data_IF_722705741399
#
_entry.id   IF_722705741399
#
_cell.length_a   1.000
_cell.length_b   1.000
_cell.length_c   1.000
_cell.angle_alpha   90.00
_cell.angle_beta   90.00
_cell.angle_gamma   90.00
#
_symmetry.space_group_name_H-M   'P 1'
#
loop_
_entity.id
_entity.type
_entity.pdbx_description
1 polymer ?
#
# COMPACT_ATOMS: atom_id res chain seq x y z
N UNK A 1 22.63 -24.70 -61.12
CA UNK A 1 21.98 -25.95 -61.61
C UNK A 1 20.62 -25.56 -60.84
N UNK A 2 19.73 -25.50 -60.95
CA UNK A 2 18.03 -25.58 -61.57
C UNK A 2 17.56 -26.42 -60.43
N UNK A 3 16.62 -24.91 -60.22
CA UNK A 3 14.94 -25.29 -59.72
C UNK A 3 14.14 -26.04 -60.28
N UNK A 4 13.12 -27.16 -59.80
CA UNK A 4 12.18 -26.02 -59.73
C UNK A 4 11.11 -26.37 -58.12
N UNK A 5 10.71 -25.35 -57.76
CA UNK A 5 8.80 -24.96 -58.17
C UNK A 5 7.47 -25.94 -58.41
N UNK A 6 6.65 -26.47 -57.49
CA UNK A 6 5.62 -26.89 -57.94
C UNK A 6 4.53 -26.56 -56.46
N UNK A 7 3.56 -26.25 -57.12
CA UNK A 7 2.72 -25.19 -56.48
C UNK A 7 1.06 -26.20 -56.95
N UNK A 8 0.29 -26.31 -55.78
CA UNK A 8 -1.09 -27.01 -55.91
C UNK A 8 -1.78 -27.16 -54.88
N UNK A 9 -2.71 -25.68 -54.64
CA UNK A 9 -3.80 -25.31 -55.39
C UNK A 9 -5.19 -26.41 -54.31
N UNK A 10 -5.73 -26.06 -53.24
CA UNK A 10 -6.88 -26.47 -53.47
C UNK A 10 -7.49 -27.61 -53.06
N UNK A 11 -8.78 -27.35 -51.89
CA UNK A 11 -10.56 -28.02 -52.10
C UNK A 11 -11.08 -27.17 -50.98
N UNK A 12 -11.82 -26.79 -51.44
CA UNK A 12 -12.91 -26.00 -50.30
C UNK A 12 -13.94 -26.96 -50.20
N UNK A 13 -14.50 -27.42 -49.08
CA UNK A 13 -16.12 -28.23 -48.62
C UNK A 13 -16.64 -27.53 -47.68
N UNK A 14 -17.93 -26.99 -48.26
CA UNK A 14 -18.84 -26.35 -47.40
C UNK A 14 -19.56 -27.83 -46.92
N UNK A 15 -20.23 -28.35 -45.96
CA UNK A 15 -20.76 -28.89 -45.29
C UNK A 15 -22.15 -27.58 -44.47
N UNK A 16 -23.16 -27.42 -45.11
CA UNK A 16 -24.38 -26.74 -44.27
C UNK A 16 -24.89 -27.87 -44.16
N UNK A 17 -25.22 -27.82 -42.53
CA UNK A 17 -26.63 -28.66 -42.00
C UNK A 17 -27.10 -28.04 -40.96
N UNK A 18 -28.89 -27.92 -41.23
CA UNK A 18 -29.55 -27.15 -40.69
C UNK A 18 -30.28 -27.93 -39.96
N UNK A 19 -30.24 -28.14 -38.20
CA UNK A 19 -31.10 -29.09 -37.79
C UNK A 19 -32.06 -27.91 -36.64
N UNK A 20 -33.11 -27.67 -36.41
CA UNK A 20 -34.25 -26.63 -36.06
C UNK A 20 -34.21 -27.29 -34.59
N UNK A 21 -34.54 -26.47 -33.67
CA UNK A 21 -35.58 -26.37 -31.97
C UNK A 21 -35.41 -25.42 -31.42
N UNK A 22 -36.38 -24.90 -31.15
CA UNK A 22 -37.21 -24.17 -30.19
C UNK A 22 -36.21 -23.15 -29.87
N UNK A 23 -36.58 -21.80 -29.88
CA UNK A 23 -36.07 -20.50 -29.62
C UNK A 23 -36.81 -20.42 -27.93
N UNK A 24 -36.31 -20.29 -26.95
CA UNK A 24 -36.24 -19.49 -25.63
C UNK A 24 -36.23 -17.99 -26.04
N UNK A 25 -36.72 -17.25 -25.64
CA UNK A 25 -36.77 -15.53 -26.00
C UNK A 25 -35.78 -15.64 -24.34
N UNK A 26 -34.65 -15.27 -24.28
CA UNK A 26 -33.79 -14.60 -23.60
C UNK A 26 -34.15 -13.16 -23.91
N UNK A 27 -34.34 -12.10 -22.61
CA UNK A 27 -34.24 -10.79 -23.02
C UNK A 27 -33.62 -10.49 -23.25
N UNK A 28 -32.60 -9.90 -23.82
CA UNK A 28 -31.49 -8.98 -23.61
C UNK A 28 -32.11 -8.08 -23.43
N UNK A 29 -31.63 -7.85 -21.71
CA UNK A 29 -31.80 -6.43 -21.17
C UNK A 29 -30.62 -5.87 -21.84
N UNK A 30 -30.40 -4.75 -22.45
CA UNK A 30 -29.66 -3.87 -22.85
C UNK A 30 -29.07 -3.37 -21.54
N UNK A 31 -27.84 -3.30 -21.12
CA UNK A 31 -26.99 -2.90 -20.45
C UNK A 31 -26.60 -1.33 -20.60
N UNK A 32 -27.78 -0.70 -20.12
CA UNK A 32 -27.70 0.85 -20.95
C UNK A 32 -27.89 1.83 -19.68
N UNK A 33 -28.04 1.27 -18.58
CA UNK A 33 -28.26 2.24 -17.16
C UNK A 33 -27.17 1.36 -16.62
N UNK A 34 -25.70 1.81 -16.58
CA UNK A 34 -24.81 2.09 -15.85
C UNK A 34 -24.98 3.35 -15.58
N UNK A 35 -26.04 4.31 -14.30
CA UNK A 35 -25.51 5.25 -14.30
C UNK A 35 -23.94 5.30 -13.60
N UNK A 36 -23.28 6.06 -14.66
CA UNK A 36 -21.96 6.50 -14.38
C UNK A 36 -22.57 7.40 -13.01
N UNK A 37 -22.07 7.55 -11.85
CA UNK A 37 -22.67 8.12 -11.09
C UNK A 37 -21.11 9.24 -11.34
N UNK A 38 -21.30 9.74 -11.88
CA UNK A 38 -20.67 11.17 -12.45
C UNK A 38 -20.34 11.94 -10.74
N UNK A 39 -19.76 11.95 -9.80
CA UNK A 39 -19.09 12.41 -8.36
C UNK A 39 -18.98 14.08 -9.04
N UNK A 40 -20.06 14.72 -8.70
CA UNK A 40 -20.07 16.16 -9.30
C UNK A 40 -18.71 16.54 -8.72
N UNK A 41 -18.05 16.69 -8.83
CA UNK A 41 -16.67 17.11 -8.04
C UNK A 41 -16.79 18.58 -7.33
N UNK A 42 -18.00 19.34 -7.91
CA UNK A 42 -18.33 20.29 -7.34
C UNK A 42 -19.16 20.36 -5.63
N UNK A 43 -19.27 19.39 -5.95
CA UNK A 43 -20.39 19.01 -4.49
C UNK A 43 -19.62 18.41 -3.37
N UNK A 44 -18.39 17.75 -4.20
CA UNK A 44 -17.15 17.16 -2.88
C UNK A 44 -16.60 18.73 -2.58
N UNK A 45 -15.77 19.11 -3.32
CA UNK A 45 -15.01 20.34 -3.13
C UNK A 45 -15.90 21.04 -2.04
N UNK A 46 -17.31 21.68 -2.21
CA UNK A 46 -18.22 22.28 -1.61
C UNK A 46 -17.97 21.32 -0.48
N UNK A 47 -18.49 20.39 -0.22
CA UNK A 47 -18.57 19.92 1.06
C UNK A 47 -17.46 19.34 2.04
N UNK A 48 -16.19 19.32 1.55
CA UNK A 48 -14.84 19.41 1.58
C UNK A 48 -14.31 20.97 2.85
N UNK A 49 -14.77 21.85 1.45
CA UNK A 49 -14.55 23.39 2.40
C UNK A 49 -15.74 23.54 3.56
N UNK A 50 -17.18 23.33 3.39
CA UNK A 50 -17.68 23.02 4.49
C UNK A 50 -17.36 22.31 5.82
N UNK A 51 -16.59 21.01 5.93
CA UNK A 51 -15.85 20.00 6.70
C UNK A 51 -14.83 20.81 7.75
N UNK A 52 -13.98 21.19 6.70
CA UNK A 52 -12.55 22.18 7.18
C UNK A 52 -13.22 23.29 8.07
N UNK A 53 -14.19 24.31 7.75
CA UNK A 53 -14.16 25.19 8.37
C UNK A 53 -14.97 24.70 9.72
N UNK A 54 -15.55 23.36 9.73
CA UNK A 54 -15.66 22.93 11.44
C UNK A 54 -14.13 22.68 11.83
N UNK A 55 -12.96 22.33 11.42
CA UNK A 55 -12.05 21.72 12.02
C UNK A 55 -11.63 22.76 12.76
N UNK A 56 -11.02 22.59 14.17
CA UNK A 56 -11.03 23.45 15.36
C UNK A 56 -9.72 23.92 15.18
N UNK A 57 -9.47 25.00 15.40
CA UNK A 57 -8.23 25.93 15.24
C UNK A 57 -6.98 25.16 16.12
N UNK A 58 -7.10 24.69 17.12
CA UNK A 58 -6.52 24.24 18.34
C UNK A 58 -6.33 22.61 18.07
N UNK A 59 -6.39 22.19 16.90
CA UNK A 59 -5.66 20.80 16.52
C UNK A 59 -4.24 20.64 16.93
N UNK A 60 -3.81 19.65 17.68
CA UNK A 60 -2.71 19.10 18.03
C UNK A 60 -2.19 18.11 17.48
N UNK A 61 -1.23 18.34 16.45
CA UNK A 61 -0.33 16.91 16.03
C UNK A 61 0.36 16.16 17.32
N UNK A 62 -0.19 14.88 17.29
CA UNK A 62 0.76 14.36 18.29
C UNK A 62 1.53 13.20 17.36
N UNK A 63 2.48 12.34 18.36
CA UNK A 63 3.37 11.91 18.23
C UNK A 63 2.78 10.13 17.74
N UNK A 64 2.70 9.33 16.70
CA UNK A 64 2.56 8.14 16.69
C UNK A 64 3.60 7.83 15.90
N UNK A 65 3.25 6.08 16.24
CA UNK A 65 3.93 4.60 15.76
C UNK A 65 5.30 5.12 14.60
N UNK A 66 6.35 4.65 14.59
CA UNK A 66 7.09 4.47 13.26
C UNK A 66 7.75 3.50 13.77
N UNK A 67 7.76 2.90 12.06
CA UNK A 67 8.56 1.44 11.86
C UNK A 67 10.23 2.09 11.65
N UNK A 68 10.73 1.24 12.35
CA UNK A 68 12.19 0.90 11.94
C UNK A 68 12.36 -0.68 11.70
N UNK A 69 13.14 -0.69 10.56
CA UNK A 69 13.72 -2.06 10.26
C UNK A 69 14.70 -2.65 9.94
N UNK A 70 15.92 -3.50 9.67
CA UNK A 70 17.47 -3.80 9.89
C UNK A 70 16.92 -4.56 9.01
N UNK A 71 18.58 -4.44 7.49
CA UNK A 71 18.91 -5.36 7.08
C UNK A 71 19.62 -4.98 6.01
N UNK A 72 20.43 -6.04 5.28
CA UNK A 72 21.02 -5.46 4.21
C UNK A 72 20.19 -5.36 2.95
N UNK A 73 20.05 -3.61 2.76
CA UNK A 73 19.65 -3.30 1.74
C UNK A 73 20.44 -3.26 0.61
N UNK A 74 21.48 -2.43 0.17
CA UNK A 74 22.56 -2.37 -0.70
C UNK A 74 23.15 -3.86 -1.16
N UNK A 75 23.03 -4.90 -0.57
CA UNK A 75 23.67 -5.72 -0.65
C UNK A 75 25.52 -5.60 -0.65
N UNK A 76 25.45 -5.11 0.37
CA UNK A 76 27.24 -5.04 0.94
C UNK A 76 27.91 -6.29 1.78
N UNK A 77 26.70 -6.58 2.75
CA UNK A 77 26.96 -7.50 3.41
C UNK A 77 26.80 -7.19 4.65
N UNK A 78 26.78 -5.75 4.81
CA UNK A 78 26.27 -5.14 5.96
C UNK A 78 24.92 -4.79 6.59
N UNK A 79 24.53 -4.50 8.04
CA UNK A 79 23.22 -4.15 7.93
C UNK A 79 22.77 -2.75 7.95
N UNK A 80 21.73 -2.30 7.60
CA UNK A 80 21.22 -0.62 7.76
C UNK A 80 20.22 -0.87 8.35
N UNK A 81 19.35 0.39 9.10
CA UNK A 81 18.14 0.65 9.89
C UNK A 81 17.59 1.71 8.41
N UNK A 82 16.80 0.86 8.14
CA UNK A 82 15.23 1.76 7.66
C UNK A 82 14.70 2.50 8.57
N UNK A 83 14.14 3.65 8.59
CA UNK A 83 13.45 4.45 9.37
C UNK A 83 12.10 5.28 8.72
N UNK A 84 11.09 5.42 9.30
CA UNK A 84 10.02 6.25 8.89
C UNK A 84 10.78 7.31 9.54
N UNK A 85 9.81 8.42 8.34
CA UNK A 85 9.74 9.88 8.40
C UNK A 85 8.27 9.93 8.14
N UNK A 86 7.41 10.79 8.67
CA UNK A 86 6.54 11.18 8.50
C UNK A 86 6.52 13.04 8.98
N UNK A 87 6.02 13.92 8.55
CA UNK A 87 5.93 15.66 8.41
C UNK A 87 4.46 15.90 8.16
N UNK A 88 4.20 16.09 9.31
CA UNK A 88 2.70 16.78 9.54
C UNK A 88 2.30 18.09 8.21
N UNK A 89 1.23 18.13 7.70
CA UNK A 89 1.44 18.92 6.96
C UNK A 89 0.53 20.41 7.66
N UNK A 90 0.52 20.24 9.35
CA UNK A 90 -0.27 21.83 9.70
C UNK A 90 0.84 22.05 10.11
N UNK A 91 2.01 21.44 11.04
CA UNK A 91 3.28 22.22 11.66
C UNK A 91 4.58 22.41 10.84
N UNK A 92 4.43 21.23 9.91
CA UNK A 92 5.59 21.21 9.04
C UNK A 92 7.25 20.36 10.12
N UNK A 93 6.60 19.39 10.99
CA UNK A 93 7.56 19.10 11.91
C UNK A 93 7.32 17.55 11.68
N UNK A 94 8.27 16.69 11.66
CA UNK A 94 8.64 15.39 11.39
C UNK A 94 8.27 14.60 12.84
N UNK A 95 7.47 14.58 14.02
CA UNK A 95 7.27 13.94 15.03
C UNK A 95 5.84 13.93 14.73
N UNK A 96 5.15 14.55 14.32
CA UNK A 96 3.55 14.37 14.65
C UNK A 96 2.57 13.92 13.66
N UNK A 97 2.29 12.47 13.71
CA UNK A 97 1.94 11.78 12.65
C UNK A 97 0.19 11.24 13.00
N UNK A 98 -0.33 11.85 14.43
CA UNK A 98 -1.50 12.30 14.20
C UNK A 98 -2.43 13.12 14.96
N UNK A 99 -3.46 13.41 15.10
CA UNK A 99 -3.70 14.69 15.22
C UNK A 99 -5.01 14.38 16.52
N UNK A 100 -4.69 15.34 17.80
CA UNK A 100 -5.80 15.32 18.84
C UNK A 100 -6.82 17.13 18.62
N UNK A 101 -8.32 16.67 18.49
CA UNK A 101 -8.93 17.49 18.97
C UNK A 101 -10.02 17.60 17.82
N UNK A 102 -9.49 16.80 17.01
CA UNK A 102 -10.71 16.28 15.60
C UNK A 102 -12.06 15.88 16.27
N UNK A 103 -12.80 15.80 16.23
CA UNK A 103 -14.26 15.59 16.57
C UNK A 103 -15.11 14.51 15.95
N UNK A 104 -14.74 14.18 14.43
CA UNK A 104 -14.71 13.37 13.82
C UNK A 104 -13.95 12.60 12.76
N UNK A 105 -13.87 11.32 11.75
CA UNK A 105 -12.93 11.32 11.10
C UNK A 105 -13.29 12.00 9.71
N UNK A 106 -14.24 12.54 9.48
CA UNK A 106 -14.46 13.62 8.27
C UNK A 106 -13.68 14.51 8.29
N UNK A 107 -13.07 15.38 9.80
CA UNK A 107 -12.86 16.36 9.81
C UNK A 107 -10.96 16.06 9.25
N UNK A 108 -10.95 13.94 9.82
CA UNK A 108 -9.42 14.23 9.64
C UNK A 108 -9.38 13.81 8.39
N UNK A 109 -10.30 13.25 6.91
CA UNK A 109 -9.81 13.20 5.92
C UNK A 109 -9.70 14.85 5.07
N UNK A 110 -10.54 15.87 5.57
CA UNK A 110 -10.67 17.24 5.37
C UNK A 110 -9.23 17.82 5.74
N UNK A 111 -8.67 17.75 6.78
CA UNK A 111 -7.69 18.36 7.30
C UNK A 111 -6.46 17.63 6.43
N UNK A 112 -6.28 16.20 6.20
CA UNK A 112 -5.16 15.78 5.33
C UNK A 112 -5.30 15.96 3.97
N UNK A 113 -6.29 15.97 3.54
CA UNK A 113 -6.31 16.36 1.54
C UNK A 113 -5.96 18.17 1.87
N UNK A 114 -6.09 19.25 2.60
CA UNK A 114 -5.95 19.85 2.45
C UNK A 114 -5.02 20.59 3.17
N UNK A 115 -3.96 19.64 4.28
CA UNK A 115 -2.68 20.14 4.57
C UNK A 115 -1.72 18.63 4.06
N UNK A 116 -1.49 18.63 3.12
CA UNK A 116 -1.28 17.39 2.27
C UNK A 116 0.27 16.89 3.50
N UNK A 117 0.32 15.87 4.05
CA UNK A 117 1.89 15.25 5.18
C UNK A 117 2.36 15.02 4.32
N UNK A 118 3.58 14.53 4.24
CA UNK A 118 4.68 14.19 3.37
C UNK A 118 5.53 12.93 4.43
N UNK A 119 5.33 11.50 3.70
CA UNK A 119 5.79 9.80 4.24
C UNK A 119 7.20 9.60 3.19
N UNK A 120 8.16 9.20 3.91
CA UNK A 120 9.22 8.87 3.60
C UNK A 120 10.42 7.49 4.36
N UNK A 121 10.65 6.56 4.09
CA UNK A 121 12.03 6.08 4.84
C UNK A 121 13.12 6.12 4.50
N UNK A 122 14.32 6.54 5.14
CA UNK A 122 15.60 7.17 5.05
C UNK A 122 16.12 5.80 5.79
N UNK A 123 17.67 5.58 5.88
CA UNK A 123 18.49 4.79 5.85
C UNK A 123 19.26 5.83 6.51
N UNK A 124 20.31 4.95 7.38
CA UNK A 124 21.46 5.48 8.67
C UNK A 124 22.72 5.51 7.41
N UNK A 125 22.80 3.91 6.45
CA UNK A 125 23.52 4.90 5.35
C UNK A 125 23.33 5.61 4.20
N UNK A 126 24.07 6.97 3.83
CA UNK A 126 23.58 7.67 3.17
C UNK A 126 23.91 7.43 1.34
N UNK A 127 24.58 6.08 1.49
CA UNK A 127 24.73 5.72 0.29
C UNK A 127 23.21 5.25 -0.29
N UNK A 128 22.34 4.83 0.42
CA UNK A 128 20.78 3.97 -0.05
C UNK A 128 20.22 5.73 -0.14
N UNK A 129 19.62 5.14 -0.95
CA UNK A 129 18.53 6.36 -1.42
C UNK A 129 17.55 6.62 -0.44
N UNK A 130 16.36 7.82 0.00
CA UNK A 130 15.26 7.56 0.18
C UNK A 130 14.28 6.72 -0.45
N UNK A 131 13.19 5.86 0.23
CA UNK A 131 12.55 5.15 -0.26
C UNK A 131 11.20 6.58 0.18
N UNK A 132 10.84 6.90 -1.26
CA UNK A 132 9.25 7.59 -0.89
C UNK A 132 8.27 7.42 -1.05
N UNK A 133 7.88 7.51 -0.05
CA UNK A 133 5.79 6.99 -0.13
C UNK A 133 5.12 8.26 -0.80
N UNK A 134 4.43 7.13 -2.00
CA UNK A 134 3.41 8.05 -2.66
C UNK A 134 3.02 9.00 -2.00
N UNK A 135 2.74 10.19 -2.61
CA UNK A 135 2.24 11.80 -1.79
C UNK A 135 0.93 11.48 -1.95
N UNK A 136 -0.31 11.44 -1.93
CA UNK A 136 -1.25 11.96 -1.59
C UNK A 136 -2.23 12.63 -0.80
N UNK A 137 -3.38 13.56 -1.00
CA UNK A 137 -3.98 13.93 0.31
C UNK A 137 -4.70 12.77 1.11
N UNK A 138 -4.70 12.76 2.49
CA UNK A 138 -5.18 11.24 2.94
C UNK A 138 -4.18 10.56 3.60
N UNK A 139 -2.84 10.52 3.53
CA UNK A 139 -1.67 10.52 3.89
C UNK A 139 -1.31 10.39 5.54
N UNK A 140 -1.43 9.32 5.72
CA UNK A 140 -1.39 9.40 7.49
C UNK A 140 0.35 8.58 7.87
N UNK A 141 1.38 8.29 7.09
CA UNK A 141 2.00 7.56 6.93
C UNK A 141 2.12 6.24 6.88
N UNK A 142 2.45 4.89 7.41
CA UNK A 142 2.46 3.40 6.95
C UNK A 142 2.07 2.77 8.00
N UNK A 143 0.92 2.19 7.06
CA UNK A 143 0.93 1.06 8.29
C UNK A 143 0.92 -0.36 8.31
N UNK A 144 2.86 -0.62 7.58
CA UNK A 144 3.18 -1.73 8.16
C UNK A 144 4.37 -1.00 6.89
N UNK A 145 5.54 -1.58 7.61
CA UNK A 145 7.02 -2.14 7.00
C UNK A 145 7.67 -2.84 7.78
N UNK A 146 8.38 -3.76 6.82
CA UNK A 146 9.22 -4.95 7.44
C UNK A 146 10.07 -5.34 6.13
N UNK A 147 10.98 -5.82 6.78
CA UNK A 147 12.50 -6.32 5.90
C UNK A 147 11.89 -7.50 5.96
N UNK A 148 11.53 -8.75 4.09
CA UNK A 148 11.28 -9.92 4.10
C UNK A 148 12.57 -10.58 3.40
N UNK A 149 13.34 -10.00 3.87
CA UNK A 149 15.25 -10.70 4.00
C UNK A 149 15.19 -10.55 2.04
N UNK A 150 16.24 -11.61 1.63
CA UNK A 150 16.47 -11.36 -0.12
C UNK A 150 15.47 -12.48 -0.72
N UNK A 151 14.44 -11.93 -0.89
CA UNK A 151 13.42 -12.71 -1.73
C UNK A 151 14.10 -13.33 -2.83
N UNK A 152 14.52 -12.48 -3.97
CA UNK A 152 14.97 -12.75 -5.52
C UNK A 152 16.10 -13.22 -5.68
N UNK A 153 17.07 -13.33 -4.81
CA UNK A 153 18.61 -13.80 -4.91
C UNK A 153 19.53 -12.96 -4.94
N UNK A 154 19.39 -12.08 -5.23
CA UNK A 154 20.44 -10.66 -5.60
C UNK A 154 20.99 -10.84 -4.32
N UNK A 155 21.17 -10.95 -3.41
CA UNK A 155 22.18 -10.71 -2.44
C UNK A 155 21.56 -9.14 -1.72
N UNK A 156 20.61 -8.54 -1.93
CA UNK A 156 19.89 -7.70 -1.31
C UNK A 156 18.31 -7.94 -0.53
N UNK A 157 18.27 -7.53 0.50
CA UNK A 157 16.85 -7.86 1.40
C UNK A 157 15.37 -6.86 0.54
N UNK A 158 14.56 -7.61 0.58
CA UNK A 158 13.36 -6.79 -0.13
C UNK A 158 12.56 -5.74 1.20
N UNK A 159 12.10 -5.32 0.87
CA UNK A 159 11.35 -4.38 1.96
C UNK A 159 9.80 -4.27 1.24
N UNK A 160 9.06 -5.02 2.43
CA UNK A 160 7.19 -4.66 2.44
C UNK A 160 7.10 -3.52 3.02
N UNK A 161 6.12 -2.53 2.21
CA UNK A 161 5.38 -1.89 2.98
C UNK A 161 3.65 -1.42 2.58
N UNK A 162 3.00 -1.05 3.69
CA UNK A 162 1.38 -0.57 3.56
C UNK A 162 1.69 0.72 3.71
N UNK A 163 0.75 1.89 3.18
CA UNK A 163 0.67 3.07 3.08
C UNK A 163 -0.83 3.06 4.52
N UNK A 164 -0.68 4.34 5.29
CA UNK A 164 -2.12 4.28 5.73
C UNK A 164 -2.71 5.46 5.40
N UNK A 165 -4.09 5.47 4.92
CA UNK A 165 -4.54 6.33 4.38
C UNK A 165 -5.82 6.70 5.33
N UNK A 166 -6.43 8.00 5.72
CA UNK A 166 -7.24 8.12 5.94
C UNK A 166 -8.43 8.61 5.35
N UNK A 167 -8.70 7.67 4.48
CA UNK A 167 -10.15 7.50 4.08
C UNK A 167 -11.15 6.27 4.63
N UNK A 168 -12.76 6.31 3.94
CA UNK A 168 -13.86 5.38 4.50
C UNK A 168 -13.47 4.00 3.91
N UNK A 169 -12.49 3.62 2.26
CA UNK A 169 -12.33 2.51 2.42
C UNK A 169 -11.39 1.61 3.20
N UNK A 170 -11.61 0.46 2.99
CA UNK A 170 -11.06 -0.71 4.04
C UNK A 170 -9.64 -1.30 2.97
N UNK A 171 -9.91 -0.68 1.26
CA UNK A 171 -9.02 -1.48 0.72
C UNK A 171 -7.92 -0.57 0.78
N UNK A 172 -6.86 -1.43 0.22
CA UNK A 172 -4.82 -1.38 0.12
C UNK A 172 -4.43 -2.11 -0.31
N UNK A 173 -3.02 -1.33 -0.48
CA UNK A 173 -2.15 -2.04 -1.38
C UNK A 173 -0.78 -2.52 -0.15
N UNK A 174 -0.28 -4.09 -0.97
CA UNK A 174 1.19 -4.42 0.01
C UNK A 174 1.95 -4.10 -1.16
N UNK A 175 3.27 -3.19 -1.00
CA UNK A 175 3.67 -3.06 -2.00
C UNK A 175 5.32 -4.11 -1.33
N UNK A 176 5.85 -4.37 -2.54
CA UNK A 176 7.26 -4.73 -2.51
C UNK A 176 8.10 -4.47 -3.15
N UNK A 177 9.21 -3.98 -2.42
CA UNK A 177 10.24 -2.96 -2.99
C UNK A 177 12.19 -3.57 -3.04
N UNK A 178 12.55 -3.56 -4.16
CA UNK A 178 14.42 -3.83 -4.02
C UNK A 178 14.95 -2.30 -4.06
N UNK A 179 15.95 -2.26 -3.41
CA UNK A 179 17.08 -1.40 -3.94
C UNK A 179 18.23 -1.72 -4.72
N UNK A 180 18.19 -1.36 -5.82
CA UNK A 180 18.77 -1.72 -6.86
C UNK A 180 19.14 -0.30 -7.74
N UNK A 181 20.70 -0.27 -8.64
CA UNK A 181 21.19 0.47 -9.08
C UNK A 181 20.83 2.01 -8.07
N UNK A 182 21.18 2.44 -7.26
CA UNK A 182 21.06 3.17 -6.36
C UNK A 182 19.58 3.91 -6.43
N UNK A 183 18.48 3.30 -6.56
CA UNK A 183 17.23 3.45 -6.38
C UNK A 183 16.55 2.34 -6.09
N UNK A 184 15.56 2.98 -5.05
CA UNK A 184 14.30 1.89 -4.94
C UNK A 184 13.45 1.41 -5.66
N UNK A 185 12.81 0.72 -6.17
CA UNK A 185 12.45 -0.23 -7.23
C UNK A 185 10.96 -1.27 -6.71
N UNK A 186 9.28 -0.74 -7.38
CA UNK A 186 8.60 -1.48 -7.19
C UNK A 186 8.91 -2.74 -7.91
N UNK A 187 8.95 -4.11 -7.23
CA UNK A 187 8.96 -5.53 -7.86
C UNK A 187 8.12 -6.08 -7.73
N UNK A 188 6.35 -6.22 -7.00
CA UNK A 188 5.22 -6.27 -7.15
C UNK A 188 4.26 -5.89 -6.38
N UNK A 189 3.73 -5.51 -6.02
CA UNK A 189 1.76 -5.06 -5.46
C UNK A 189 1.25 -5.90 -5.81
N UNK A 190 0.25 -5.98 -3.99
CA UNK A 190 -1.22 -6.52 -4.97
C UNK A 190 -2.17 -6.34 -3.52
N UNK A 191 -3.48 -6.31 -3.78
CA UNK A 191 -4.56 -5.30 -3.39
C UNK A 191 -4.57 -6.42 -1.99
N UNK A 192 -5.29 -5.52 -0.77
CA UNK A 192 -5.03 -6.17 0.38
C UNK A 192 -6.40 -5.26 1.22
N UNK A 193 -7.04 -6.24 2.22
CA UNK A 193 -7.84 -5.55 3.31
C UNK A 193 -7.05 -4.95 4.28
N UNK A 194 -7.37 -3.60 4.60
CA UNK A 194 -6.77 -3.05 6.09
C UNK A 194 -6.80 -3.81 7.29
N UNK A 195 -7.82 -4.69 7.91
CA UNK A 195 -7.58 -5.62 8.37
C UNK A 195 -7.19 -6.96 8.29
N UNK A 196 -6.87 -6.88 7.46
CA UNK A 196 -5.20 -8.00 7.73
C UNK A 196 -4.14 -7.64 8.22
N UNK A 197 -3.73 -6.37 8.65
CA UNK A 197 -2.72 -5.91 9.40
C UNK A 197 -3.49 -5.70 11.03
N UNK A 198 -2.29 -5.88 11.57
CA UNK A 198 -2.56 -5.66 12.81
C UNK A 198 -2.93 -4.30 13.45
N UNK A 199 -3.09 -3.75 14.26
CA UNK A 199 -3.87 -2.45 14.47
C UNK A 199 -2.19 -1.71 15.15
N UNK A 200 -2.00 -0.12 14.66
CA UNK A 200 -1.03 0.59 15.35
C UNK A 200 -1.33 0.91 16.51
N UNK A 201 -0.09 0.81 17.04
CA UNK A 201 -0.19 1.79 18.82
C UNK A 201 -0.65 3.56 18.69
N UNK A 202 -1.34 3.84 19.49
CA UNK A 202 -1.64 5.00 18.72
C UNK A 202 -0.84 5.84 18.71
N UNK A 203 -0.27 5.80 20.13
CA UNK A 203 1.10 6.87 20.57
C UNK A 203 2.39 5.74 20.77
N UNK A 204 3.33 6.23 20.75
CA UNK A 204 4.66 5.45 21.25
C UNK A 204 6.04 6.41 22.15
N UNK A 205 6.07 6.88 22.95
CA UNK A 205 7.01 7.36 23.53
C UNK A 205 8.53 6.64 23.20
N UNK A 206 8.53 5.42 23.23
CA UNK A 206 9.54 4.74 23.80
C UNK A 206 10.70 4.47 22.36
N UNK A 207 10.35 5.00 21.29
CA UNK A 207 11.12 4.82 19.88
C UNK A 207 12.02 6.10 20.23
N UNK A 208 12.23 7.33 20.72
CA UNK A 208 12.75 8.64 20.95
C UNK A 208 13.35 8.90 19.78
N UNK A 209 12.69 8.20 18.64
CA UNK A 209 13.38 8.91 17.59
C UNK A 209 13.41 10.84 17.19
N UNK A 210 14.31 10.61 15.84
CA UNK A 210 14.53 12.04 16.24
C UNK A 210 14.61 13.24 17.32
N UNK A 211 15.07 12.72 18.42
CA UNK A 211 15.67 13.89 19.39
C UNK A 211 14.45 14.33 19.88
N UNK A 212 13.51 14.18 19.81
CA UNK A 212 12.36 14.98 20.71
C UNK A 212 12.45 14.53 21.88
N UNK A 213 12.51 15.56 22.89
CA UNK A 213 12.21 15.16 24.17
C UNK A 213 11.46 14.14 24.48
N UNK A 214 11.73 13.05 25.45
CA UNK A 214 10.95 12.20 25.60
C UNK A 214 9.70 12.57 26.62
N UNK A 215 8.88 13.70 26.34
CA UNK A 215 7.63 13.97 26.84
C UNK A 215 7.15 12.85 26.29
N UNK A 216 6.42 11.82 27.25
CA UNK A 216 5.63 11.42 27.17
C UNK A 216 4.72 11.42 26.76
N UNK A 217 3.76 11.68 25.87
CA UNK A 217 2.26 12.18 25.31
C UNK A 217 1.68 10.88 26.44
N UNK A 218 0.86 11.44 27.05
CA UNK A 218 0.57 10.41 28.12
C UNK A 218 -1.00 9.89 26.77
N UNK A 219 -0.49 8.49 26.49
CA UNK A 219 -1.26 8.05 25.71
C UNK A 219 -2.50 6.99 26.55
N UNK A 220 -3.47 7.46 26.51
CA UNK A 220 -4.73 6.81 27.55
C UNK A 220 -4.67 4.83 27.93
N UNK A 221 -3.87 4.36 27.15
CA UNK A 221 -3.74 2.46 27.58
C UNK A 221 -2.53 2.35 27.70
N UNK A 222 -1.34 2.63 28.02
CA UNK A 222 -0.53 1.76 28.10
C UNK A 222 -0.47 0.34 27.62
N UNK A 223 -1.09 -0.41 28.47
CA UNK A 223 -1.52 -1.97 28.18
C UNK A 223 -1.54 -2.17 27.10
N UNK A 224 -3.01 -1.20 26.45
CA UNK A 224 -2.85 -1.53 24.92
C UNK A 224 -2.73 -1.24 23.97
N UNK A 225 -1.57 -0.48 23.92
CA UNK A 225 -0.35 -0.30 23.21
C UNK A 225 0.85 -0.92 23.30
N UNK A 226 1.26 -1.46 24.01
CA UNK A 226 2.05 -2.90 24.51
C UNK A 226 0.90 -4.43 23.83
N UNK A 227 -0.02 -4.08 23.98
CA UNK A 227 -0.18 -5.58 23.81
C UNK A 227 -0.57 -5.19 21.87
N UNK A 228 -0.55 -4.11 21.13
CA UNK A 228 -1.03 -4.03 19.99
C UNK A 228 0.42 -4.05 19.20
N UNK A 229 2.00 -3.43 19.96
CA UNK A 229 3.06 -3.36 19.83
C UNK A 229 3.65 -5.16 19.49
N UNK A 230 2.92 -6.16 20.47
CA UNK A 230 3.42 -7.20 20.25
C UNK A 230 2.77 -8.14 19.52
N UNK A 231 0.87 -7.51 19.08
CA UNK A 231 0.51 -8.13 17.75
C UNK A 231 1.54 -7.58 16.41
N UNK A 232 1.88 -6.62 16.43
CA UNK A 232 2.69 -6.45 15.70
C UNK A 232 4.11 -6.96 14.96
N UNK A 233 4.59 -7.30 16.32
CA UNK A 233 6.00 -7.89 16.00
C UNK A 233 5.72 -9.80 16.08
N UNK A 234 4.66 -9.78 16.27
CA UNK A 234 4.61 -11.47 16.32
C UNK A 234 3.80 -11.60 14.74
N UNK A 235 3.05 -10.73 13.61
CA UNK A 235 2.91 -10.50 12.83
C UNK A 235 3.68 -10.96 11.44
N UNK A 236 3.24 -12.19 11.09
CA UNK A 236 4.36 -12.97 9.77
C UNK A 236 4.49 -11.96 8.69
N UNK A 237 3.36 -11.34 8.55
CA UNK A 237 3.26 -10.60 7.05
C UNK A 237 2.04 -11.13 6.14
N UNK A 238 2.18 -11.03 4.70
CA UNK A 238 1.61 -11.19 3.82
C UNK A 238 2.52 -11.74 3.04
N UNK A 239 3.86 -11.71 2.87
CA UNK A 239 4.70 -12.71 2.17
C UNK A 239 5.84 -13.52 2.70
N UNK A 240 5.36 -14.66 1.71
CA UNK A 240 6.50 -16.02 2.36
C UNK A 240 7.48 -16.38 1.01
N UNK A 241 9.01 -16.16 1.18
CA UNK A 241 9.51 -16.93 0.58
C UNK A 241 9.62 -18.19 0.50
N UNK A 242 9.30 -18.74 -1.05
CA UNK A 242 9.16 -20.21 -1.34
C UNK A 242 10.60 -20.51 -1.58
N UNK A 243 11.31 -19.92 -2.39
CA UNK A 243 12.50 -19.96 -3.22
C UNK A 243 13.23 -19.06 -3.57
N UNK A 244 14.54 -18.83 -4.15
CA UNK A 244 14.75 -17.16 -4.53
C UNK A 244 13.79 -16.91 -6.10
N UNK A 245 13.48 -15.86 -6.28
CA UNK A 245 12.06 -15.43 -7.28
C UNK A 245 11.07 -16.13 -7.41
N UNK A 246 10.73 -16.98 -6.29
CA UNK A 246 9.35 -17.59 -6.13
C UNK A 246 8.33 -17.22 -4.46
N UNK A 247 7.77 -16.67 -4.52
CA UNK A 247 7.04 -16.15 -3.16
C UNK A 247 5.47 -16.36 -3.13
N UNK A 248 5.15 -16.97 -2.11
CA UNK A 248 3.64 -16.44 -1.30
C UNK A 248 3.50 -15.51 -0.95
N UNK A 249 1.93 -15.11 -1.68
CA UNK A 249 1.24 -14.00 -1.21
C UNK A 249 -0.37 -14.13 -0.39
N UNK A 250 -0.63 -13.60 0.24
CA UNK A 250 -2.10 -13.41 0.61
C UNK A 250 -2.71 -12.07 0.21
N UNK A 251 -3.69 -12.23 -0.53
CA UNK A 251 -4.27 -10.56 -1.09
C UNK A 251 -5.63 -10.92 -1.32
N UNK A 252 -6.01 -9.46 -1.08
CA UNK A 252 -7.63 -10.03 -1.82
C UNK A 252 -7.78 -9.70 -3.26
N UNK A 253 -8.93 -11.05 -3.49
CA UNK A 253 -8.68 -11.74 -4.97
C UNK A 253 -10.12 -10.47 -5.35
N UNK A 254 -10.89 -10.93 -6.47
CA UNK A 254 -11.88 -10.10 -7.62
C UNK A 254 -13.19 -9.82 -6.92
N UNK A 255 -13.72 -11.69 -5.99
CA UNK A 255 -14.38 -11.62 -5.42
C UNK A 255 -14.61 -11.23 -3.93
N UNK A 256 -13.63 -10.24 -3.35
CA UNK A 256 -13.61 -9.62 -2.17
C UNK A 256 -13.11 -10.17 -1.25
N UNK A 257 -12.76 -12.01 -1.26
CA UNK A 257 -12.27 -13.12 -0.63
C UNK A 257 -10.88 -12.81 -0.58
N UNK A 258 -10.39 -13.05 0.70
CA UNK A 258 -9.07 -13.35 1.00
C UNK A 258 -8.70 -15.01 0.02
N UNK A 259 -7.37 -14.80 -0.79
CA UNK A 259 -6.80 -15.59 -0.74
C UNK A 259 -5.35 -15.99 -1.31
N UNK A 260 -4.62 -17.21 -1.31
CA UNK A 260 -3.25 -17.41 -1.55
C UNK A 260 -2.96 -17.82 -2.71
N UNK A 261 -1.94 -16.80 -3.66
CA UNK A 261 -0.98 -17.30 -4.88
C UNK A 261 0.26 -17.72 -4.61
N UNK A 262 0.67 -17.91 -5.44
CA UNK A 262 2.26 -18.18 -5.91
C UNK A 262 2.88 -17.31 -7.25
N UNK A 263 3.92 -16.36 -6.75
CA UNK A 263 4.37 -15.35 -7.48
C UNK A 263 5.07 -15.60 -8.09
N UNK A 264 6.09 -16.01 -8.90
CA UNK A 264 7.04 -15.96 -10.10
C UNK A 264 8.46 -14.43 -10.10
N UNK A 265 8.42 -13.91 -9.62
CA UNK A 265 9.17 -12.46 -9.40
C UNK A 265 9.58 -12.33 -10.76
N UNK A 266 10.51 -13.57 -11.72
CA UNK A 266 11.58 -12.95 -12.11
C UNK A 266 10.29 -13.03 -13.93
N UNK A 267 9.13 -13.01 -13.96
CA UNK A 267 8.09 -13.03 -14.88
C UNK A 267 7.21 -11.56 -14.98
N UNK A 268 7.83 -10.99 -13.70
CA UNK A 268 7.35 -9.48 -13.31
C UNK A 268 7.78 -8.47 -14.44
N UNK A 269 8.58 -8.81 -15.25
CA UNK A 269 9.56 -8.00 -15.94
C UNK A 269 9.22 -7.33 -17.26
#
# INVERSE_FOLDING_TARGET
MKTPLIIALSILSLFISCDTSTKKKQDEKTISDIDTLQLDSSKTANQLEETLKTVPNNIKPVFGYRFIITGDFNGDGKKEKLIEHFISGIDNKESNKFYEGLSDFGQLVALTIKKEPISFVISDNKLIDTLRIYSGGQLLGLSYLKNEGDLNGDGTDEVSYVVNWADWSNLNTWHLVTYKNNKWTEIYSFPIWDWQLPDLPETFNQYGLFGLDNKIINTTNDTVNLQLEKELLDFKGLVKKIKSNKIQVIFRNDDADVDTMIVDLNRLK
#
